data_IF_346007428981
#
_entry.id   IF_346007428981
#
_cell.length_a   1.000
_cell.length_b   1.000
_cell.length_c   1.000
_cell.angle_alpha   90.00
_cell.angle_beta   90.00
_cell.angle_gamma   90.00
#
_symmetry.space_group_name_H-M   'P 1'
#
loop_
_entity.id
_entity.type
_entity.pdbx_description
1 polymer ?
#
# COMPACT_ATOMS: atom_id res chain seq x y z
N UNK A 1 12.59 14.28 -3.61
CA UNK A 1 13.00 15.57 -4.77
C UNK A 1 12.80 14.79 -5.92
N UNK A 2 11.86 15.61 -6.75
CA UNK A 2 11.64 15.71 -7.92
C UNK A 2 11.94 14.62 -8.95
N UNK A 3 13.27 14.33 -8.85
CA UNK A 3 13.88 13.20 -10.03
C UNK A 3 13.76 11.78 -9.57
N UNK A 4 12.82 11.79 -8.15
CA UNK A 4 12.83 10.49 -8.06
C UNK A 4 11.51 10.13 -7.85
N UNK A 5 10.89 11.15 -8.15
CA UNK A 5 9.05 10.67 -8.62
C UNK A 5 9.44 10.33 -10.62
N UNK A 6 10.28 11.27 -11.01
CA UNK A 6 10.57 11.22 -12.82
C UNK A 6 11.17 9.72 -12.74
N UNK A 7 11.90 9.57 -12.01
CA UNK A 7 12.12 7.83 -11.98
C UNK A 7 11.37 6.63 -11.84
N UNK A 8 10.69 6.61 -10.75
CA UNK A 8 9.76 6.06 -10.22
C UNK A 8 8.35 5.95 -11.69
N UNK A 9 8.63 7.22 -12.12
CA UNK A 9 7.02 7.23 -13.32
C UNK A 9 7.73 6.63 -14.41
N UNK A 10 8.93 7.04 -14.88
CA UNK A 10 9.85 6.25 -15.94
C UNK A 10 10.39 4.46 -16.07
N UNK A 11 9.97 4.11 -15.03
CA UNK A 11 10.66 2.69 -14.86
C UNK A 11 9.55 1.87 -14.26
N UNK A 12 8.27 2.41 -13.99
CA UNK A 12 7.59 1.65 -13.39
C UNK A 12 6.32 1.32 -14.49
N UNK A 13 5.48 0.29 -14.82
CA UNK A 13 4.60 -0.47 -15.77
C UNK A 13 3.48 0.38 -15.36
N UNK A 14 3.23 1.00 -14.03
CA UNK A 14 2.35 1.58 -13.83
C UNK A 14 2.25 2.23 -12.75
N UNK A 15 1.93 3.43 -12.11
CA UNK A 15 1.89 4.16 -11.46
C UNK A 15 0.63 4.43 -10.66
N UNK A 16 0.10 3.97 -9.23
CA UNK A 16 -1.52 4.98 -8.66
C UNK A 16 -0.69 5.66 -8.05
N UNK A 17 -0.85 7.24 -7.99
CA UNK A 17 -0.99 8.00 -7.39
C UNK A 17 -1.84 8.71 -6.50
N UNK A 18 -2.02 8.36 -4.60
CA UNK A 18 -3.25 8.71 -4.33
C UNK A 18 -3.08 10.47 -3.65
N UNK A 19 -3.84 10.74 -3.60
CA UNK A 19 -4.27 12.12 -2.71
C UNK A 19 -3.22 12.29 -1.58
N UNK A 20 -2.58 13.76 -0.96
CA UNK A 20 -2.38 13.47 0.34
C UNK A 20 -3.42 13.43 1.11
N UNK A 21 -4.35 13.64 1.47
CA UNK A 21 -5.35 13.59 2.31
C UNK A 21 -6.47 12.63 2.08
N UNK A 22 -6.30 11.90 2.61
CA UNK A 22 -6.92 10.17 2.58
C UNK A 22 -7.14 10.01 3.39
N UNK A 23 -7.64 8.58 4.12
CA UNK A 23 -7.98 7.56 5.41
C UNK A 23 -7.18 6.73 5.29
N UNK A 24 -6.83 6.12 4.42
CA UNK A 24 -6.38 4.40 4.14
C UNK A 24 -4.78 5.20 4.34
N UNK A 25 -4.16 4.41 4.73
CA UNK A 25 -2.75 4.29 4.58
C UNK A 25 -2.17 3.73 2.94
N UNK A 26 -0.93 4.39 2.74
CA UNK A 26 -0.50 4.01 1.71
C UNK A 26 -0.27 1.92 1.54
N UNK A 27 -0.04 1.57 2.35
CA UNK A 27 -0.28 0.23 2.12
C UNK A 27 -1.37 -0.26 2.05
N UNK A 28 -2.56 0.27 2.53
CA UNK A 28 -4.04 -0.32 2.42
C UNK A 28 -4.23 -0.25 1.02
N UNK A 29 -4.01 0.88 0.79
CA UNK A 29 -4.47 1.51 -0.65
C UNK A 29 -4.12 0.67 -2.00
N UNK A 30 -2.14 0.16 -1.88
CA UNK A 30 -1.75 -1.51 -2.32
C UNK A 30 -2.45 -2.47 -2.53
N UNK A 31 -2.47 -2.74 -1.10
CA UNK A 31 -3.21 -4.15 -0.96
C UNK A 31 -4.48 -4.43 -1.66
N UNK A 32 -5.96 -3.42 -1.43
CA UNK A 32 -6.73 -3.00 -2.02
C UNK A 32 -6.79 -3.03 -3.66
N UNK A 33 -5.98 -2.48 -4.08
CA UNK A 33 -5.54 -2.30 -5.84
C UNK A 33 -5.16 -3.92 -6.49
N UNK A 34 -4.27 -4.22 -5.43
CA UNK A 34 -3.80 -5.64 -6.02
C UNK A 34 -5.59 -6.76 -5.71
N UNK A 35 -5.95 -6.71 -5.25
CA UNK A 35 -7.21 -7.71 -4.61
C UNK A 35 -8.23 -7.43 -5.57
N UNK A 36 -8.66 -5.61 -6.16
CA UNK A 36 -9.57 -5.94 -7.33
C UNK A 36 -9.14 -6.09 -8.28
N UNK A 37 -7.57 -6.61 -8.56
CA UNK A 37 -7.25 -7.07 -10.17
C UNK A 37 -6.96 -8.39 -9.94
N UNK A 38 -6.98 -9.22 -8.51
CA UNK A 38 -6.87 -10.41 -8.35
C UNK A 38 -7.16 -10.80 -7.12
N UNK A 39 -8.70 -11.15 -6.79
CA UNK A 39 -9.28 -11.16 -5.11
C UNK A 39 -8.69 -11.98 -4.71
N UNK A 40 -8.16 -13.59 -5.28
CA UNK A 40 -7.39 -14.39 -5.06
C UNK A 40 -6.20 -14.56 -4.76
N UNK A 41 -5.25 -12.95 -4.55
CA UNK A 41 -4.11 -12.94 -4.86
C UNK A 41 -3.63 -13.54 -3.26
N UNK A 42 -2.39 -14.06 -3.27
CA UNK A 42 -1.40 -14.20 -2.22
C UNK A 42 -0.57 -13.08 -1.82
N UNK A 43 -0.76 -11.81 -1.20
CA UNK A 43 -0.02 -11.12 -0.91
C UNK A 43 0.99 -11.35 0.28
N UNK A 44 2.44 -10.84 0.16
CA UNK A 44 3.40 -11.16 1.07
C UNK A 44 3.92 -9.49 1.54
N UNK A 45 3.52 -8.88 2.32
CA UNK A 45 4.00 -7.65 2.68
C UNK A 45 5.87 -7.78 3.41
N UNK A 46 6.87 -6.98 3.02
CA UNK A 46 7.96 -6.26 3.26
C UNK A 46 7.93 -5.26 4.03
N UNK A 47 8.93 -5.44 4.82
CA UNK A 47 9.27 -4.35 5.59
C UNK A 47 7.89 -3.74 6.53
N UNK A 48 7.26 -4.20 6.95
CA UNK A 48 6.17 -3.90 7.78
C UNK A 48 6.22 -3.94 9.14
N UNK A 49 7.80 -3.83 9.32
CA UNK A 49 7.59 -3.21 10.85
C UNK A 49 8.67 -2.60 10.63
N UNK A 50 9.20 -1.61 11.60
CA UNK A 50 10.41 -0.38 12.54
C UNK A 50 10.21 0.95 11.95
N UNK A 51 11.13 1.39 12.79
CA UNK A 51 11.19 3.19 12.84
C UNK A 51 9.63 3.89 14.05
N UNK A 52 8.73 4.23 13.07
CA UNK A 52 7.39 4.16 13.69
C UNK A 52 6.35 3.25 14.62
N UNK A 53 5.82 3.48 15.58
CA UNK A 53 5.32 2.58 16.20
C UNK A 53 3.88 2.22 15.47
N UNK A 54 3.39 3.33 15.56
CA UNK A 54 1.92 3.64 15.36
C UNK A 54 1.92 2.83 13.67
N UNK A 55 2.81 3.18 12.84
CA UNK A 55 2.85 2.22 11.30
C UNK A 55 2.87 0.69 11.67
N UNK A 56 3.69 0.51 12.52
CA UNK A 56 3.72 -1.18 13.22
C UNK A 56 2.49 -1.64 13.22
N UNK A 57 1.85 -0.93 13.94
CA UNK A 57 0.62 -1.05 14.43
C UNK A 57 -0.77 -1.68 13.30
N UNK A 58 -0.77 -0.48 12.56
CA UNK A 58 -1.84 -0.16 11.34
C UNK A 58 -1.54 -1.42 10.24
N UNK A 59 -0.37 -1.81 10.01
CA UNK A 59 0.26 -3.16 9.37
C UNK A 59 -0.22 -4.33 9.91
N UNK A 60 -0.02 -4.62 11.22
CA UNK A 60 -0.76 -5.49 11.82
C UNK A 60 -1.85 -6.01 12.09
N UNK A 61 -2.50 -5.07 11.94
CA UNK A 61 -4.12 -4.73 11.89
C UNK A 61 -5.07 -4.59 10.69
N UNK A 62 -3.84 -4.70 9.48
CA UNK A 62 -4.66 -4.62 8.37
C UNK A 62 -5.47 -5.29 7.51
N UNK A 63 -5.53 -6.66 8.62
CA UNK A 63 -6.96 -7.45 7.83
C UNK A 63 -8.43 -7.30 8.70
N UNK A 64 -7.95 -6.51 9.73
CA UNK A 64 -9.61 -5.84 10.29
C UNK A 64 -10.20 -5.01 9.49
N UNK A 65 -9.78 -4.43 8.47
CA UNK A 65 -10.55 -3.53 7.11
C UNK A 65 -11.23 -4.24 7.05
N UNK A 66 -12.70 -4.34 6.96
CA UNK A 66 -13.38 -5.13 5.79
C UNK A 66 -13.07 -5.00 4.36
N UNK A 67 -12.48 -4.09 3.72
CA UNK A 67 -12.51 -3.77 2.17
C UNK A 67 -10.98 -4.84 1.98
N UNK A 68 -10.41 -5.47 3.11
CA UNK A 68 -9.23 -6.11 2.88
C UNK A 68 -9.46 -7.40 3.83
N UNK A 69 -10.18 -7.49 4.40
CA UNK A 69 -10.85 -9.25 4.72
C UNK A 69 -10.98 -9.91 3.32
N UNK A 70 -10.53 -11.53 3.49
CA UNK A 70 -11.07 -12.16 2.27
C UNK A 70 -12.51 -12.26 2.10
#
# INVERSE_FOLDING_TARGET
SYQLLALICSQSKEVLQAQPEKDDTDLELAVKAVFARSPQAQVTIFGAFGGRLDHTLANIFLPSNPEITP
#
